data_IF_369233648065
#
_entry.id   IF_369233648065
#
_cell.length_a   1.000
_cell.length_b   1.000
_cell.length_c   1.000
_cell.angle_alpha   90.00
_cell.angle_beta   90.00
_cell.angle_gamma   90.00
#
_symmetry.space_group_name_H-M   'P 1'
#
loop_
_entity.id
_entity.type
_entity.pdbx_description
1 polymer ?
#
# COMPACT_ATOMS: atom_id res chain seq x y z
N UNK A 1 5.08 -4.09 -9.48
CA UNK A 1 3.32 -4.70 -9.18
C UNK A 1 3.79 -5.73 -7.87
N UNK A 2 4.12 -5.77 -7.10
CA UNK A 2 3.68 -6.76 -5.89
C UNK A 2 2.61 -6.44 -4.59
N UNK A 3 1.48 -7.33 -5.04
CA UNK A 3 0.90 -7.61 -3.88
C UNK A 3 1.56 -8.31 -2.24
N UNK A 4 2.34 -7.88 -1.50
CA UNK A 4 2.64 -8.70 -0.21
C UNK A 4 1.31 -9.28 0.29
N UNK A 5 1.26 -10.76 0.40
CA UNK A 5 0.48 -11.39 1.18
C UNK A 5 1.44 -11.43 2.80
N UNK A 6 1.11 -11.10 3.83
CA UNK A 6 1.17 -12.27 5.11
C UNK A 6 1.11 -13.06 5.20
N UNK A 7 2.13 -14.74 5.32
CA UNK A 7 1.94 -15.54 5.48
C UNK A 7 0.75 -16.37 6.46
N UNK A 8 0.80 -15.61 7.59
CA UNK A 8 0.02 -15.90 8.64
C UNK A 8 -2.09 -16.05 8.82
N UNK A 9 -2.30 -15.74 7.73
CA UNK A 9 -3.50 -15.71 7.31
C UNK A 9 -4.21 -15.56 6.34
N UNK A 10 -3.94 -16.91 5.64
CA UNK A 10 -4.30 -17.20 4.49
C UNK A 10 -5.18 -18.37 4.43
N UNK A 11 -5.52 -18.30 5.12
CA UNK A 11 -6.72 -19.28 5.23
C UNK A 11 -8.39 -18.39 4.60
N UNK A 12 -8.41 -18.06 4.85
CA UNK A 12 -9.81 -16.80 4.28
C UNK A 12 -10.13 -16.72 2.68
N UNK A 13 -8.98 -16.66 2.11
CA UNK A 13 -9.16 -15.77 0.56
C UNK A 13 -9.56 -17.10 -0.68
N UNK A 14 -9.44 -18.48 0.08
CA UNK A 14 -10.28 -19.21 -0.95
C UNK A 14 -11.49 -18.93 -1.41
N UNK A 15 -12.51 -18.24 -0.12
CA UNK A 15 -13.59 -18.20 -0.67
C UNK A 15 -14.14 -16.80 -1.61
N UNK A 16 -13.33 -15.71 -1.38
CA UNK A 16 -13.63 -14.25 -2.27
C UNK A 16 -13.25 -14.09 -3.60
N UNK A 17 -12.15 -15.25 -3.97
CA UNK A 17 -11.32 -14.95 -5.24
C UNK A 17 -11.47 -16.51 -5.90
N UNK A 18 -12.51 -17.28 -6.57
CA UNK A 18 -12.41 -18.78 -6.85
C UNK A 18 -11.18 -18.48 -8.16
N UNK A 19 -11.85 -17.36 -9.05
CA UNK A 19 -11.01 -17.75 -10.28
C UNK A 19 -9.18 -17.14 -10.36
N UNK A 20 -8.89 -17.10 -9.02
CA UNK A 20 -7.48 -16.60 -8.91
C UNK A 20 -6.54 -17.94 -8.06
N UNK A 21 -7.70 -18.72 -8.12
CA UNK A 21 -6.42 -19.68 -6.64
C UNK A 21 -7.20 -21.11 -7.15
N UNK A 22 -6.82 -21.46 -8.58
CA UNK A 22 -7.40 -22.93 -8.75
C UNK A 22 -6.30 -23.68 -8.62
N UNK A 23 -4.97 -23.54 -8.08
CA UNK A 23 -3.98 -24.60 -8.38
C UNK A 23 -2.87 -24.82 -7.02
N UNK A 24 -3.98 -24.52 -6.13
CA UNK A 24 -3.50 -24.74 -5.07
C UNK A 24 -3.61 -26.48 -4.12
N UNK A 25 -3.10 -27.58 -4.92
CA UNK A 25 -3.15 -28.53 -3.65
C UNK A 25 -2.32 -28.94 -3.05
N UNK A 26 -3.45 -28.92 -1.45
CA UNK A 26 -2.28 -29.15 -0.22
C UNK A 26 -2.21 -30.84 -0.33
N UNK A 27 -0.77 -31.05 -0.27
CA UNK A 27 -0.59 -32.55 0.57
C UNK A 27 0.09 -32.46 1.57
N UNK A 28 -0.50 -33.54 2.72
CA UNK A 28 -0.18 -33.54 3.61
C UNK A 28 0.78 -34.93 4.19
N UNK A 29 1.50 -34.82 5.11
CA UNK A 29 2.27 -36.18 5.95
C UNK A 29 3.63 -36.18 6.05
N UNK A 30 4.81 -35.90 6.63
CA UNK A 30 5.28 -36.75 7.33
C UNK A 30 7.52 -36.10 7.50
N UNK A 31 7.94 -35.82 7.98
CA UNK A 31 9.01 -35.64 8.36
C UNK A 31 10.33 -36.53 7.31
N UNK A 32 10.68 -36.50 6.79
CA UNK A 32 12.15 -36.92 6.20
C UNK A 32 13.02 -36.26 5.57
N UNK A 33 14.18 -36.42 6.60
CA UNK A 33 15.02 -35.21 6.56
C UNK A 33 15.54 -34.83 4.51
N UNK A 34 14.79 -34.43 3.49
CA UNK A 34 15.27 -34.30 2.18
C UNK A 34 16.24 -33.10 2.49
N UNK A 35 17.60 -33.03 1.69
CA UNK A 35 18.05 -31.84 1.16
C UNK A 35 17.32 -31.11 0.21
N UNK A 36 16.95 -30.32 0.39
CA UNK A 36 16.16 -29.57 -1.27
C UNK A 36 17.39 -28.66 -1.61
N UNK A 37 17.77 -29.09 -2.61
CA UNK A 37 18.68 -28.13 -3.52
C UNK A 37 17.69 -26.82 -3.96
N UNK A 38 17.65 -25.82 -3.46
CA UNK A 38 17.15 -24.71 -3.51
C UNK A 38 16.76 -24.70 -4.87
N UNK A 39 16.18 -25.62 -6.12
CA UNK A 39 15.52 -25.20 -7.14
C UNK A 39 15.12 -23.48 -7.13
N UNK A 40 15.43 -22.71 -7.28
CA UNK A 40 14.83 -21.14 -7.77
C UNK A 40 13.72 -21.60 -8.07
N UNK A 41 12.30 -21.51 -7.59
CA UNK A 41 11.32 -21.80 -8.18
C UNK A 41 11.16 -20.07 -8.67
N UNK A 42 11.38 -19.79 -10.06
CA UNK A 42 10.72 -18.41 -10.44
C UNK A 42 9.75 -18.12 -10.41
N UNK A 43 9.42 -17.19 -9.32
CA UNK A 43 7.87 -16.58 -8.57
C UNK A 43 7.61 -15.78 -10.04
N UNK A 44 6.80 -16.12 -10.30
CA UNK A 44 5.91 -15.14 -11.48
C UNK A 44 4.99 -14.77 -10.48
N UNK A 45 5.27 -13.28 -10.88
CA UNK A 45 4.59 -12.43 -10.58
C UNK A 45 3.38 -11.80 -11.34
N UNK A 46 2.33 -12.02 -10.86
CA UNK A 46 1.47 -11.72 -11.42
C UNK A 46 0.80 -10.09 -11.15
N UNK A 47 0.55 -9.00 -12.16
CA UNK A 47 0.65 -7.83 -12.32
C UNK A 47 -0.87 -7.47 -12.57
N UNK A 48 -2.10 -6.66 -11.61
CA UNK A 48 -2.70 -6.51 -11.47
C UNK A 48 -2.84 -5.20 -12.92
N UNK A 49 -3.67 -5.72 -13.89
CA UNK A 49 -3.92 -4.45 -15.33
C UNK A 49 -5.59 -4.37 -15.04
N UNK A 50 -6.51 -4.08 -14.46
CA UNK A 50 -7.68 -3.63 -14.94
C UNK A 50 -8.53 -2.54 -15.08
N UNK A 51 -9.25 -2.22 -15.55
CA UNK A 51 -10.06 -1.17 -16.04
C UNK A 51 -10.22 -0.11 -14.63
N UNK A 52 -10.68 -0.54 -13.78
CA UNK A 52 -10.22 -0.03 -12.42
C UNK A 52 -8.64 0.77 -12.09
N UNK A 53 -8.09 -0.43 -11.96
CA UNK A 53 -6.70 0.13 -12.21
C UNK A 53 -6.16 1.73 -12.69
N UNK A 54 -6.54 1.24 -13.97
CA UNK A 54 -6.37 2.18 -15.15
C UNK A 54 -6.78 3.74 -14.98
N UNK A 55 -8.04 3.52 -14.52
CA UNK A 55 -8.76 5.02 -13.86
C UNK A 55 -7.82 5.84 -13.03
N UNK A 56 -7.39 5.24 -11.87
CA UNK A 56 -6.42 5.94 -10.99
C UNK A 56 -5.14 6.41 -11.80
N UNK A 57 -4.44 5.72 -13.42
CA UNK A 57 -3.33 6.66 -13.39
C UNK A 57 -3.62 7.98 -14.65
N UNK A 58 -4.01 9.00 -13.59
CA UNK A 58 -4.38 10.48 -14.15
C UNK A 58 -2.79 10.83 -14.25
N UNK A 59 -2.76 11.93 -15.19
CA UNK A 59 -1.59 12.49 -15.21
C UNK A 59 -0.91 13.37 -14.15
N UNK A 60 -2.36 13.93 -13.18
CA UNK A 60 -1.28 14.20 -11.90
C UNK A 60 -1.00 12.94 -10.66
N UNK A 61 -1.28 12.43 -10.84
CA UNK A 61 -0.93 11.22 -9.80
C UNK A 61 0.10 11.02 -10.85
N UNK A 62 0.81 10.46 -11.85
CA UNK A 62 1.78 10.30 -12.58
C UNK A 62 2.91 11.41 -12.11
N UNK A 63 2.77 12.76 -12.10
CA UNK A 63 3.55 13.49 -11.97
C UNK A 63 3.96 13.51 -10.09
N UNK A 64 2.98 13.22 -9.26
CA UNK A 64 3.08 13.00 -7.77
C UNK A 64 3.75 11.53 -7.66
N UNK A 65 3.76 10.33 -8.79
CA UNK A 65 4.82 9.64 -8.33
C UNK A 65 5.90 10.03 -9.12
N UNK A 66 6.09 10.45 -10.30
CA UNK A 66 7.81 11.14 -10.05
C UNK A 66 8.36 12.30 -9.35
N UNK A 67 7.52 12.68 -8.74
CA UNK A 67 8.24 13.41 -7.78
C UNK A 67 8.49 12.56 -6.65
N UNK A 68 7.82 11.78 -6.08
CA UNK A 68 8.10 10.88 -4.88
C UNK A 68 9.81 9.82 -5.46
N UNK A 69 9.36 9.49 -6.86
CA UNK A 69 10.57 8.79 -7.34
C UNK A 69 11.66 9.56 -7.18
N UNK A 70 11.79 10.59 -8.11
CA UNK A 70 13.36 11.25 -8.02
C UNK A 70 14.05 11.61 -6.86
N UNK A 71 12.97 11.71 -5.96
CA UNK A 71 13.37 12.14 -4.01
C UNK A 71 13.83 10.40 -3.49
N UNK A 72 13.74 9.86 -4.31
CA UNK A 72 14.05 8.11 -3.97
C UNK A 72 12.91 7.33 -2.72
N UNK A 73 11.85 7.95 -2.79
CA UNK A 73 10.49 7.43 -1.73
C UNK A 73 9.64 6.49 -2.52
N UNK A 74 9.44 5.52 -1.53
CA UNK A 74 7.78 4.65 -3.21
C UNK A 74 7.35 5.83 -1.99
N UNK A 75 5.92 5.63 -3.35
CA UNK A 75 4.22 5.72 -3.12
C UNK A 75 4.21 4.82 -3.68
N UNK A 76 2.30 4.36 -2.73
CA UNK A 76 1.77 3.07 -3.17
C UNK A 76 0.73 3.46 -2.74
N UNK A 77 -0.65 3.22 -3.91
CA UNK A 77 -1.79 2.97 -3.12
C UNK A 77 -2.16 1.96 -1.80
N UNK A 78 -3.02 2.71 -0.93
CA UNK A 78 -2.98 1.91 0.02
C UNK A 78 -4.52 1.59 0.44
N UNK A 79 -4.81 0.39 1.33
CA UNK A 79 -6.14 0.18 2.24
C UNK A 79 -7.43 -0.14 1.27
N UNK A 80 -8.43 1.06 1.22
CA UNK A 80 -9.37 0.71 0.58
C UNK A 80 -9.53 0.46 -1.10
N UNK A 81 -8.89 1.41 -1.36
CA UNK A 81 -8.84 1.30 -2.75
C UNK A 81 -8.42 0.50 -3.39
N UNK A 82 -7.31 -0.66 -2.84
CA UNK A 82 -6.64 -1.42 -3.26
C UNK A 82 -7.80 -2.59 -3.23
N UNK A 83 -8.57 -2.71 -1.76
CA UNK A 83 -9.55 -3.62 -2.24
C UNK A 83 -10.59 -3.60 -3.30
N UNK A 84 -10.95 -2.26 -3.29
CA UNK A 84 -12.44 -1.99 -4.43
C UNK A 84 -11.70 -2.09 -5.79
N UNK A 85 -10.28 -2.25 -6.04
CA UNK A 85 -9.89 -2.74 -7.71
C UNK A 85 -9.80 -4.18 -7.45
N UNK A 86 -9.13 -4.53 -6.51
CA UNK A 86 -9.50 -6.09 -6.44
C UNK A 86 -10.67 -6.96 -6.75
N UNK A 87 -11.73 -5.74 -5.86
CA UNK A 87 -13.73 -6.35 -6.39
C UNK A 87 -13.84 -6.22 -8.00
N UNK A 88 -13.12 -5.21 -8.86
CA UNK A 88 -13.83 -4.52 -9.84
C UNK A 88 -14.22 -3.51 -9.52
N UNK A 89 -14.17 -2.71 -8.75
CA UNK A 89 -15.16 -1.39 -8.24
C UNK A 89 -13.69 -0.16 -8.35
N UNK A 90 -14.44 0.96 -8.94
CA UNK A 90 -13.96 2.22 -9.19
C UNK A 90 -13.80 2.47 -7.74
N UNK A 91 -11.97 3.17 -7.13
CA UNK A 91 -12.78 3.16 -5.78
C UNK A 91 -12.32 4.86 -6.09
N UNK A 92 -13.27 5.17 -5.05
CA UNK A 92 -13.83 6.49 -4.56
C UNK A 92 -12.75 7.27 -4.00
N UNK A 93 -12.26 7.43 -2.98
CA UNK A 93 -11.37 8.05 -1.36
C UNK A 93 -10.05 7.28 -1.91
N UNK A 94 -8.70 7.53 -2.53
CA UNK A 94 -7.78 6.64 -3.01
C UNK A 94 -6.67 7.60 -2.08
N UNK A 95 -6.54 6.23 -0.80
CA UNK A 95 -5.13 6.48 0.04
C UNK A 95 -4.10 6.21 -0.59
N UNK A 96 -2.98 6.97 -0.10
CA UNK A 96 -1.48 6.92 -0.78
C UNK A 96 -0.64 6.73 0.68
N UNK A 97 0.25 5.70 0.32
CA UNK A 97 1.09 5.35 1.76
C UNK A 97 2.87 5.57 0.91
N UNK A 98 3.42 6.20 1.84
CA UNK A 98 4.95 6.71 1.76
C UNK A 98 5.84 6.16 2.03
N UNK A 99 6.89 5.82 2.18
CA UNK A 99 8.00 5.73 3.15
C UNK A 99 8.88 7.10 3.35
N UNK A 100 8.84 8.43 2.78
CA UNK A 100 9.13 9.69 3.41
C UNK A 100 8.14 10.00 4.31
N UNK A 101 8.54 10.88 4.98
CA UNK A 101 8.19 11.56 6.39
C UNK A 101 7.50 12.49 6.38
N UNK A 102 6.58 13.19 7.09
CA UNK A 102 5.80 14.32 6.62
C UNK A 102 6.61 15.38 6.23
N UNK A 103 8.09 15.76 6.94
CA UNK A 103 9.06 17.02 6.79
C UNK A 103 9.40 16.43 5.37
N UNK A 104 9.44 15.42 5.03
CA UNK A 104 10.23 14.94 3.55
C UNK A 104 9.01 15.55 2.28
N UNK A 105 8.16 14.50 2.53
CA UNK A 105 6.95 14.82 2.05
C UNK A 105 6.54 16.32 1.66
N UNK A 106 6.68 17.90 2.58
CA UNK A 106 6.32 19.06 2.61
C UNK A 106 7.81 19.11 1.99
N UNK A 107 8.59 19.22 1.98
CA UNK A 107 9.76 19.99 1.23
C UNK A 107 10.00 19.14 -0.18
N UNK A 108 9.28 18.33 -0.67
CA UNK A 108 9.43 17.49 -1.53
C UNK A 108 8.27 18.07 -2.78
N UNK A 109 6.78 18.69 -1.69
CA UNK A 109 6.15 19.66 -2.17
C UNK A 109 6.41 20.76 -2.67
N UNK A 110 6.56 21.39 -1.77
CA UNK A 110 7.14 22.75 -1.60
C UNK A 110 7.95 23.33 -2.98
N UNK A 111 9.75 22.23 -3.00
CA UNK A 111 10.41 22.44 -3.88
C UNK A 111 9.60 22.09 -5.05
N UNK A 112 8.40 21.94 -5.54
CA UNK A 112 7.86 21.63 -7.13
C UNK A 112 6.67 22.50 -7.09
N UNK A 113 6.38 23.41 -5.97
CA UNK A 113 5.52 24.39 -5.91
C UNK A 113 4.00 24.15 -5.80
N UNK A 114 3.87 22.89 -5.12
CA UNK A 114 2.51 22.02 -5.17
C UNK A 114 2.28 22.91 -3.75
N UNK A 115 0.84 23.06 -4.22
CA UNK A 115 -0.01 23.36 -2.58
C UNK A 115 -0.49 22.03 -1.72
N UNK A 116 0.22 22.79 -0.26
CA UNK A 116 -0.68 21.26 0.37
C UNK A 116 -2.09 22.08 1.16
N UNK A 117 -3.30 20.83 1.64
CA UNK A 117 -4.25 21.85 1.75
C UNK A 117 -4.58 21.55 3.17
N UNK A 118 -4.34 20.87 3.79
CA UNK A 118 -4.69 19.89 5.21
C UNK A 118 -3.18 20.13 5.85
N UNK A 119 -3.06 20.89 6.96
CA UNK A 119 -2.53 20.98 8.19
C UNK A 119 -2.68 19.67 9.71
N UNK A 120 -4.16 19.49 9.57
CA UNK A 120 -4.70 19.22 10.74
C UNK A 120 -4.25 17.32 10.81
N UNK A 121 -4.40 17.01 9.41
CA UNK A 121 -3.65 15.50 9.47
C UNK A 121 -2.38 15.37 9.40
N UNK A 122 -1.67 16.36 9.53
CA UNK A 122 -0.43 16.35 9.89
C UNK A 122 -0.37 15.44 11.40
N UNK A 123 -0.72 15.58 12.66
CA UNK A 123 -0.85 14.96 13.75
C UNK A 123 -0.72 13.13 13.54
N UNK A 124 -1.19 13.15 12.69
CA UNK A 124 -1.35 11.55 11.80
C UNK A 124 -0.19 11.18 11.06
N UNK A 125 0.30 11.78 10.87
CA UNK A 125 1.68 11.77 9.54
C UNK A 125 1.18 11.64 8.27
N UNK A 126 -0.20 12.33 7.74
CA UNK A 126 -0.77 12.68 6.43
C UNK A 126 -0.91 13.80 5.89
N UNK A 127 -0.31 14.18 4.84
CA UNK A 127 -0.80 15.63 3.85
C UNK A 127 -0.83 15.41 2.82
N UNK A 128 -2.03 16.25 2.40
CA UNK A 128 -2.76 16.26 0.97
C UNK A 128 -2.46 17.40 0.37
N UNK A 129 -1.44 16.65 -0.91
CA UNK A 129 -1.02 17.51 -2.22
C UNK A 129 -2.30 17.92 -2.86
N UNK A 130 -2.35 18.87 -3.50
CA UNK A 130 -3.06 20.00 -4.47
C UNK A 130 -2.05 19.72 -5.73
N UNK A 131 -2.46 19.14 -7.17
CA UNK A 131 -2.11 19.32 -8.02
C UNK A 131 -2.85 19.66 -9.02
N UNK A 132 -2.22 20.93 -9.67
CA UNK A 132 -2.73 21.89 -10.50
C UNK A 132 -4.17 22.33 -9.83
N UNK A 133 -4.03 22.57 -9.10
CA UNK A 133 -5.48 22.93 -8.27
C UNK A 133 -6.97 22.36 -8.89
N UNK A 134 -6.00 20.81 -9.28
CA UNK A 134 -7.80 19.93 -9.42
C UNK A 134 -8.23 19.29 -8.70
N UNK A 135 -7.00 18.11 -8.63
CA UNK A 135 -6.91 16.84 -7.49
C UNK A 135 -6.46 16.75 -6.34
N UNK A 136 -6.53 16.01 -5.35
CA UNK A 136 -6.60 16.07 -4.09
C UNK A 136 -5.84 14.40 -3.88
N UNK A 137 -4.26 14.50 -3.47
CA UNK A 137 -3.89 13.28 -3.16
C UNK A 137 -3.52 13.08 -1.48
N UNK A 138 -3.87 12.43 -0.85
CA UNK A 138 -3.77 12.02 0.75
C UNK A 138 -2.45 11.19 0.52
N UNK A 139 -1.43 11.26 1.39
CA UNK A 139 -0.33 10.76 1.13
C UNK A 139 0.14 10.61 2.79
N UNK A 140 0.15 9.63 3.41
CA UNK A 140 -0.05 8.96 4.65
C UNK A 140 1.74 8.71 4.82
N UNK A 141 2.16 9.04 5.45
CA UNK A 141 3.69 8.53 6.32
C UNK A 141 3.15 7.17 6.84
N UNK A 142 3.87 5.85 6.36
CA UNK A 142 4.46 4.53 7.16
C UNK A 142 4.37 4.95 8.28
N UNK A 143 3.89 4.18 9.33
CA UNK A 143 3.97 4.10 10.81
C UNK A 143 3.60 2.85 11.77
N UNK A 144 4.01 2.88 12.89
CA UNK A 144 4.08 2.07 13.88
C UNK A 144 3.24 2.93 14.75
N UNK A 145 2.17 2.16 15.91
CA UNK A 145 1.37 2.69 16.93
C UNK A 145 2.53 2.14 18.04
N UNK A 146 3.17 3.13 18.87
CA UNK A 146 3.75 2.46 19.98
C UNK A 146 3.30 2.74 21.53
N UNK A 147 2.00 3.58 21.57
CA UNK A 147 1.65 3.71 22.65
C UNK A 147 -0.08 4.07 22.03
N UNK A 148 -0.87 3.72 22.91
CA UNK A 148 -2.70 3.80 22.49
C UNK A 148 -3.45 4.31 23.47
N UNK A 149 -3.72 5.23 24.18
CA UNK A 149 -4.78 5.36 24.92
C UNK A 149 -6.07 5.24 24.39
N UNK A 150 -6.56 4.83 23.50
CA UNK A 150 -8.13 4.41 22.57
C UNK A 150 -8.50 5.42 21.80
N UNK A 151 -7.75 6.74 22.05
CA UNK A 151 -8.10 8.19 21.46
C UNK A 151 -7.38 8.46 20.61
N UNK A 152 -5.66 8.64 21.18
CA UNK A 152 -5.09 8.90 20.73
C UNK A 152 -3.38 7.83 20.29
N UNK A 153 -2.92 7.72 19.58
CA UNK A 153 -1.58 6.73 19.21
C UNK A 153 -0.49 8.00 19.25
N UNK A 154 0.41 7.20 19.70
CA UNK A 154 1.90 7.95 19.47
C UNK A 154 2.47 6.91 18.27
N UNK A 155 2.93 7.43 17.97
CA UNK A 155 3.22 7.08 16.45
C UNK A 155 4.64 7.47 15.97
N UNK A 156 5.44 6.19 15.44
CA UNK A 156 6.89 6.19 15.09
C UNK A 156 6.49 5.80 13.39
N UNK A 157 7.59 6.60 13.01
CA UNK A 157 7.45 7.06 11.45
C UNK A 157 8.64 5.09 11.02
N UNK A 158 8.07 4.77 10.00
CA UNK A 158 8.66 3.58 9.52
C UNK A 158 8.93 3.94 7.77
N UNK A 159 10.02 2.89 7.59
CA UNK A 159 9.83 2.52 6.21
C UNK A 159 9.50 1.08 6.03
N UNK A 160 9.03 0.10 6.77
CA UNK A 160 8.62 -1.42 6.44
C UNK A 160 7.13 -1.16 6.48
N UNK A 161 6.92 -1.64 5.09
CA UNK A 161 5.49 -1.68 4.58
C UNK A 161 4.84 -2.79 5.73
N UNK A 162 5.45 -3.88 5.93
CA UNK A 162 4.93 -5.15 6.86
C UNK A 162 4.49 -4.68 8.11
N UNK A 163 5.54 -3.72 8.68
CA UNK A 163 5.47 -3.13 10.40
C UNK A 163 3.62 -2.17 9.98
N UNK A 164 3.46 -1.12 8.70
CA UNK A 164 2.29 -0.34 9.09
C UNK A 164 1.00 -1.12 8.45
N UNK A 165 1.54 -2.59 7.67
CA UNK A 165 0.29 -3.31 7.25
C UNK A 165 -0.37 -4.19 8.77
N UNK A 166 1.09 -4.19 9.69
CA UNK A 166 0.54 -5.07 10.78
C UNK A 166 -0.51 -4.04 12.07
N UNK A 167 -0.27 -2.61 11.86
CA UNK A 167 -1.50 -1.72 12.59
C UNK A 167 -2.26 -1.75 12.12
N UNK A 168 -3.10 -1.97 10.90
CA UNK A 168 -4.40 -2.20 10.37
C UNK A 168 -5.03 -3.05 10.87
N UNK A 169 -6.27 -2.53 11.09
CA UNK A 169 -7.69 -3.40 11.91
C UNK A 169 -7.94 -4.33 10.71
N UNK A 170 -8.43 -4.50 9.44
CA UNK A 170 -8.90 -5.45 8.64
C UNK A 170 -7.18 -5.82 7.86
N UNK A 171 -7.93 -7.19 7.52
CA UNK A 171 -6.42 -7.90 6.68
C UNK A 171 -7.11 -7.32 5.19
N UNK A 172 -8.34 -7.08 5.04
CA UNK A 172 -8.12 -7.22 3.56
C UNK A 172 -8.10 -5.08 3.69
N UNK A 173 -7.33 -4.23 4.49
CA UNK A 173 -7.24 -3.15 4.72
C UNK A 173 -5.89 -2.51 4.67
N UNK A 174 -5.25 -3.91 4.22
CA UNK A 174 -3.70 -3.92 4.98
C UNK A 174 -2.61 -4.01 3.44
N UNK A 175 -3.94 -3.74 2.43
CA UNK A 175 -3.02 -4.00 1.53
C UNK A 175 -2.64 -2.59 0.32
N UNK A 176 -1.33 -2.98 -0.26
CA UNK A 176 -0.85 -1.98 -1.40
C UNK A 176 -0.24 -2.54 -2.39
N UNK A 177 -0.65 -1.23 -3.06
CA UNK A 177 -0.21 -1.63 -4.55
C UNK A 177 0.66 -0.23 -5.42
N UNK A 178 1.74 -0.78 -5.94
CA UNK A 178 2.88 0.52 -6.66
C UNK A 178 3.37 -0.51 -7.61
#
# INVERSE_FOLDING_TARGET
MVICFHYNRLFLFKHILPNIFSSLKCYSRTPTVVRYRAQSKMLITQKIDTPEYRTLLTPNLLKLAEIFKENKHELRVAGGAVRDILMGINPHDVDFATTATPEQVKQMLTKENIRMINLNGEKHGTITARINDKENFEVTTLRVDVATDGRHAVVQYTQDWQLDAGRRDLTINALFLG
#
